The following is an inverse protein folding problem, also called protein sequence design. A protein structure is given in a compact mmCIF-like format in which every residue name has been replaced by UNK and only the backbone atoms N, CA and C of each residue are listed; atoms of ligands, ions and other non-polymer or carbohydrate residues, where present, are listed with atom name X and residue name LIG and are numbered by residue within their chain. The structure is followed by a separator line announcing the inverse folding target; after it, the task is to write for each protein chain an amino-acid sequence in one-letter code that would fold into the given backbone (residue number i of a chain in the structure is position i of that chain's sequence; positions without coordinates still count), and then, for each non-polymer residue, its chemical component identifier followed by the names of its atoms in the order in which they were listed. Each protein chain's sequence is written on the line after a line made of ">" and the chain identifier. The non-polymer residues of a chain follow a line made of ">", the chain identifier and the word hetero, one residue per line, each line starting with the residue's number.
data_IF_787832770526
#
_entry.id   IF_787832770526
#
_cell.length_a   1.000
_cell.length_b   1.000
_cell.length_c   1.000
_cell.angle_alpha   90.00
_cell.angle_beta   90.00
_cell.angle_gamma   90.00
#
_symmetry.space_group_name_H-M   'P 1'
#
loop_
_entity.id
_entity.type
_entity.pdbx_description
1 polymer ?
#
# COMPACT_ATOMS: atom_id res chain seq x y z
N UNK A 1 -8.82 -5.27 -15.96
CA UNK A 1 -7.82 -5.41 -13.97
C UNK A 1 -7.65 -6.69 -14.28
N UNK A 2 -6.20 -6.65 -13.80
CA UNK A 2 -5.17 -7.67 -13.37
C UNK A 2 -5.45 -8.78 -12.16
N UNK A 3 -5.44 -9.80 -12.12
CA UNK A 3 -5.61 -10.40 -10.66
C UNK A 3 -4.16 -10.20 -10.10
N UNK A 4 -4.43 -10.24 -9.05
CA UNK A 4 -3.24 -9.92 -7.97
C UNK A 4 -2.97 -11.70 -7.81
N UNK A 5 -1.48 -12.10 -7.79
CA UNK A 5 -0.98 -13.21 -7.21
C UNK A 5 -0.47 -13.39 -5.92
N UNK A 6 -0.34 -14.19 -4.69
CA UNK A 6 0.19 -13.89 -3.79
C UNK A 6 1.89 -14.72 -4.28
N UNK A 7 2.99 -13.74 -3.50
CA UNK A 7 4.16 -13.87 -3.73
C UNK A 7 5.15 -14.35 -2.37
N UNK A 8 5.81 -15.13 -1.88
CA UNK A 8 6.42 -15.47 -1.01
C UNK A 8 7.51 -14.94 -0.96
N UNK A 9 8.10 -14.30 -1.82
CA UNK A 9 9.23 -13.44 -1.62
C UNK A 9 8.72 -11.57 -1.86
N UNK A 10 7.79 -11.28 -1.67
CA UNK A 10 7.04 -10.34 -1.43
C UNK A 10 6.82 -9.90 0.12
N UNK A 11 6.06 -11.04 0.10
CA UNK A 11 5.94 -11.27 1.85
C UNK A 11 7.16 -11.31 2.87
N UNK A 12 8.01 -12.04 2.56
CA UNK A 12 9.60 -12.14 3.25
C UNK A 12 10.50 -10.24 3.06
N UNK A 13 10.03 -9.38 1.75
CA UNK A 13 10.41 -8.08 2.19
C UNK A 13 9.63 -7.30 2.92
N UNK A 14 8.26 -7.54 2.70
CA UNK A 14 7.19 -6.96 3.70
C UNK A 14 7.42 -7.29 5.27
N UNK A 15 7.65 -8.68 5.65
CA UNK A 15 8.09 -9.31 7.12
C UNK A 15 9.29 -8.66 7.84
N UNK A 16 10.54 -8.74 6.70
CA UNK A 16 11.72 -8.00 7.31
C UNK A 16 11.85 -6.54 7.37
N UNK A 17 10.76 -5.61 7.07
CA UNK A 17 10.64 -4.20 7.28
C UNK A 17 9.56 -4.25 8.76
N UNK A 18 8.84 -4.71 8.37
CA UNK A 18 7.36 -4.98 9.65
C UNK A 18 8.43 -5.31 11.27
N UNK A 19 8.60 -6.40 10.49
CA UNK A 19 10.02 -7.00 12.36
C UNK A 19 10.82 -5.44 12.86
N UNK A 20 11.00 -4.85 12.14
CA UNK A 20 11.79 -3.89 12.88
C UNK A 20 10.89 -2.60 13.81
N UNK A 21 9.67 -2.82 13.91
CA UNK A 21 8.63 -2.39 14.09
C UNK A 21 8.90 -0.24 14.72
N UNK A 22 9.39 -0.03 13.24
CA UNK A 22 9.46 1.47 13.20
C UNK A 22 8.73 1.89 11.85
N UNK A 23 7.70 2.68 12.40
CA UNK A 23 6.53 3.54 11.95
C UNK A 23 7.41 3.99 10.42
N UNK A 24 6.84 4.18 8.90
CA UNK A 24 7.67 4.71 8.08
C UNK A 24 7.81 3.64 7.03
N UNK A 25 7.82 3.97 6.11
CA UNK A 25 8.38 3.42 4.67
C UNK A 25 9.68 2.84 4.82
N UNK A 26 9.51 1.41 4.34
CA UNK A 26 11.31 1.36 4.27
C UNK A 26 12.37 1.58 2.84
N UNK A 27 13.48 1.52 2.98
CA UNK A 27 14.26 2.41 1.71
C UNK A 27 13.80 1.55 0.93
N UNK A 28 14.25 2.35 -0.70
CA UNK A 28 13.75 2.31 -1.79
C UNK A 28 14.77 1.28 -2.05
N UNK A 29 16.11 0.85 -1.53
CA UNK A 29 17.21 0.55 -1.48
C UNK A 29 16.89 -1.20 -1.39
N UNK A 30 16.12 -1.50 -0.34
CA UNK A 30 16.00 -2.80 0.18
C UNK A 30 14.46 -3.07 -0.55
N UNK A 31 14.11 -2.30 -1.02
CA UNK A 31 12.30 -2.94 -2.23
C UNK A 31 13.00 -2.31 -3.14
N UNK A 32 14.03 -2.45 -4.36
CA UNK A 32 14.16 -1.87 -5.64
C UNK A 32 12.99 -2.30 -6.74
N UNK A 33 12.17 -0.94 -7.07
CA UNK A 33 11.49 -1.46 -8.00
C UNK A 33 9.81 -2.37 -7.69
N UNK A 34 9.42 -1.99 -6.18
CA UNK A 34 8.63 -2.52 -5.23
C UNK A 34 8.20 -1.22 -4.22
N UNK A 35 6.84 -0.98 -4.77
CA UNK A 35 5.69 -0.49 -4.04
C UNK A 35 5.42 -1.03 -3.00
N UNK A 36 5.38 0.24 -1.86
CA UNK A 36 4.89 -0.21 -0.30
C UNK A 36 3.69 0.65 0.17
N UNK A 37 2.62 -0.28 0.87
CA UNK A 37 1.56 -0.03 1.73
C UNK A 37 1.60 0.00 3.01
N UNK A 38 1.83 0.65 3.65
CA UNK A 38 2.21 0.62 5.42
C UNK A 38 0.61 0.62 6.13
N UNK A 39 0.37 -0.11 7.57
CA UNK A 39 -1.04 0.06 8.31
C UNK A 39 0.29 -0.19 9.73
N UNK A 40 -0.60 0.36 10.64
CA UNK A 40 -0.35 0.27 11.97
C UNK A 40 -1.88 0.43 12.82
N UNK A 41 -1.58 -0.33 13.97
CA UNK A 41 -2.80 -0.55 15.43
C UNK A 41 -1.99 -0.35 16.43
N UNK A 42 -2.56 0.46 17.28
CA UNK A 42 -2.11 0.37 18.57
C UNK A 42 -2.22 -0.32 19.94
N UNK A 43 -2.86 -1.71 19.21
CA UNK A 43 -3.42 -2.90 19.98
C UNK A 43 -2.29 -3.72 19.67
N UNK A 44 -1.65 -4.21 20.33
CA UNK A 44 -0.86 -5.33 19.86
C UNK A 44 -0.99 -6.31 20.22
N UNK A 45 -2.24 -6.78 20.57
CA UNK A 45 -3.17 -8.17 20.45
C UNK A 45 -4.08 -8.16 19.66
N UNK A 46 -4.00 -7.50 18.27
CA UNK A 46 -5.02 -7.12 17.47
C UNK A 46 -5.17 -8.64 16.59
N UNK A 47 -6.23 -9.01 16.09
CA UNK A 47 -6.16 -10.24 15.15
C UNK A 47 -5.62 -9.81 14.06
N UNK A 48 -4.34 -10.86 13.44
CA UNK A 48 -3.94 -10.68 12.39
C UNK A 48 -4.49 -10.16 11.13
N UNK A 49 -5.40 -11.36 10.76
CA UNK A 49 -6.09 -11.49 9.79
C UNK A 49 -7.68 -10.23 9.80
N UNK A 50 -8.15 -9.95 10.55
CA UNK A 50 -9.34 -8.75 10.70
C UNK A 50 -8.15 -7.59 10.50
N UNK A 51 -6.66 -7.50 11.19
CA UNK A 51 -5.92 -5.99 11.05
C UNK A 51 -5.75 -6.17 9.57
N UNK A 52 -5.43 -7.53 8.95
CA UNK A 52 -5.07 -7.72 7.19
C UNK A 52 -6.56 -7.04 6.44
N UNK A 53 -7.35 -7.07 6.96
CA UNK A 53 -8.87 -6.75 6.24
C UNK A 53 -8.95 -5.12 6.41
N UNK A 54 -8.61 -4.41 7.94
CA UNK A 54 -8.84 -2.99 8.46
C UNK A 54 -8.01 -2.59 7.58
N UNK A 55 -6.52 -2.92 6.94
CA UNK A 55 -5.38 -2.06 6.57
C UNK A 55 -6.09 -1.94 4.68
N UNK A 56 -6.48 -3.01 4.16
CA UNK A 56 -6.85 -3.24 3.01
C UNK A 56 -7.78 -2.04 2.51
N UNK A 57 -8.93 -2.16 3.63
CA UNK A 57 -10.13 -1.09 3.47
C UNK A 57 -9.82 0.49 3.95
N UNK A 58 -8.26 0.54 5.09
CA UNK A 58 -8.03 1.96 4.92
C UNK A 58 -7.57 2.63 3.62
N UNK A 59 -6.51 1.54 3.15
CA UNK A 59 -5.96 2.40 1.69
C UNK A 59 -6.46 2.20 0.84
N UNK A 60 -7.69 1.30 0.05
CA UNK A 60 -9.02 1.98 -0.96
C UNK A 60 -10.04 2.96 -0.10
N UNK A 61 -10.40 2.82 0.73
CA UNK A 61 -11.49 4.20 1.40
C UNK A 61 -10.46 5.13 0.90
N UNK A 62 -9.32 5.90 0.74
CA UNK A 62 -8.87 6.95 0.47
C UNK A 62 -9.58 7.41 -0.89
N UNK A 63 -9.95 6.74 -1.95
CA UNK A 63 -10.63 6.98 -2.97
C UNK A 63 -11.74 7.51 -2.57
N UNK A 64 -12.74 6.90 -1.60
CA UNK A 64 -14.14 7.61 -1.37
C UNK A 64 -14.03 8.83 -0.40
N UNK A 65 -12.74 8.84 -0.01
CA UNK A 65 -12.89 10.04 1.11
C UNK A 65 -12.31 11.01 0.10
N UNK A 66 -11.38 10.86 -0.41
CA UNK A 66 -10.25 12.01 -0.96
C UNK A 66 -10.05 12.49 -2.51
N UNK A 67 -10.91 10.89 -3.02
CA UNK A 67 -10.92 11.12 -4.55
C UNK A 67 -9.56 11.08 -5.29
N UNK A 68 -9.91 11.17 -6.84
CA UNK A 68 -8.69 10.98 -7.52
C UNK A 68 -9.14 11.66 -8.86
N UNK A 69 -10.19 11.89 -9.03
CA UNK A 69 -10.61 12.82 -10.15
C UNK A 69 -11.28 11.73 -11.36
N UNK A 70 -11.88 12.22 -12.21
CA UNK A 70 -12.55 11.15 -13.22
C UNK A 70 -11.23 11.34 -14.65
N UNK A 71 -10.32 11.74 -14.64
CA UNK A 71 -9.33 11.52 -15.39
C UNK A 71 -8.33 10.49 -15.01
N UNK A 72 -8.45 10.18 -13.87
CA UNK A 72 -7.83 8.85 -13.03
C UNK A 72 -6.07 8.52 -13.45
N UNK A 73 -5.65 10.09 -13.34
CA UNK A 73 -4.25 10.72 -14.06
C UNK A 73 -3.79 10.76 -12.45
N UNK A 74 -2.70 9.64 -11.82
CA UNK A 74 -1.66 9.84 -10.74
C UNK A 74 -0.54 10.80 -11.13
N UNK A 75 -0.83 12.30 -10.92
CA UNK A 75 -0.12 13.61 -10.67
C UNK A 75 0.39 14.05 -9.17
N UNK A 76 1.70 15.07 -9.68
CA UNK A 76 2.33 15.61 -8.61
C UNK A 76 1.45 15.74 -7.78
N UNK A 77 0.69 16.88 -8.35
CA UNK A 77 -0.49 17.88 -7.68
C UNK A 77 -1.61 17.16 -7.39
N UNK A 78 -1.77 15.66 -7.34
CA UNK A 78 -2.68 14.84 -6.98
C UNK A 78 -2.01 14.11 -5.32
N UNK A 79 -0.48 13.72 -5.85
CA UNK A 79 0.35 13.05 -4.30
C UNK A 79 0.65 14.49 -3.29
N UNK A 80 0.49 15.48 -3.43
CA UNK A 80 0.89 16.80 -2.39
C UNK A 80 -0.51 17.42 -2.17
N UNK A 81 -1.28 16.98 -2.18
CA UNK A 81 -2.62 17.38 -1.44
C UNK A 81 -2.64 17.50 -0.06
N UNK A 82 -2.75 18.83 0.60
CA UNK A 82 -2.21 18.33 2.10
C UNK A 82 -3.85 17.95 2.29
N UNK A 83 -3.54 16.91 3.42
CA UNK A 83 -4.24 15.94 4.06
C UNK A 83 -5.06 15.09 3.30
N UNK A 84 -4.76 15.29 2.28
CA UNK A 84 -5.39 13.94 1.20
C UNK A 84 -4.27 13.31 0.58
N UNK A 85 -3.75 12.17 1.04
CA UNK A 85 -3.65 10.92 0.48
C UNK A 85 -4.35 9.82 -0.06
N UNK A 86 -4.04 10.14 -1.53
CA UNK A 86 -4.39 8.85 -2.15
C UNK A 86 -3.21 7.50 -3.13
N UNK A 87 -1.93 7.75 -2.17
CA UNK A 87 -0.86 6.80 -2.66
C UNK A 87 -1.07 5.41 -2.58
N UNK A 88 -2.11 5.41 -1.23
CA UNK A 88 -1.68 3.75 -1.04
C UNK A 88 -3.31 3.40 -1.85
N UNK A 89 -4.33 4.09 -1.66
CA UNK A 89 -5.72 3.75 -2.87
C UNK A 89 -4.63 3.65 -4.19
N UNK A 90 -4.01 4.25 -4.84
CA UNK A 90 -3.15 4.12 -6.80
C UNK A 90 -2.55 3.11 -6.21
N UNK A 91 -1.97 2.77 -5.42
CA UNK A 91 -0.79 1.68 -5.44
C UNK A 91 -2.00 0.93 -5.67
N UNK A 92 -2.84 0.17 -4.96
CA UNK A 92 -3.74 -1.01 -4.74
C UNK A 92 -4.56 -0.75 -6.17
N UNK A 93 -4.66 -0.03 -6.86
CA UNK A 93 -5.19 0.41 -8.36
C UNK A 93 -4.30 0.37 -9.23
N UNK A 94 -3.13 0.23 -9.19
CA UNK A 94 -2.43 0.41 -9.51
C UNK A 94 -1.78 -1.01 -10.45
N UNK A 95 -1.45 -1.73 -9.67
CA UNK A 95 -1.62 -3.11 -10.12
C UNK A 95 -2.61 -3.40 -10.93
N UNK A 96 -3.86 -3.12 -10.58
CA UNK A 96 -4.93 -3.58 -11.54
C UNK A 96 -4.39 -3.23 -13.30
N UNK A 97 -3.47 -2.09 -12.92
CA UNK A 97 -3.31 -1.86 -14.89
C UNK A 97 -1.93 -1.90 -15.37
N UNK A 98 -0.93 -2.30 -14.22
CA UNK A 98 0.48 -1.84 -14.83
C UNK A 98 1.44 -2.89 -14.13
N UNK A 99 1.29 -4.26 -14.39
CA UNK A 99 1.89 -5.37 -14.43
C UNK A 99 3.18 -5.53 -15.63
N UNK A 100 4.01 -4.94 -14.95
CA UNK A 100 5.41 -4.82 -15.77
C UNK A 100 6.24 -4.43 -14.59
N UNK A 101 6.34 -4.41 -13.77
CA UNK A 101 7.22 -4.56 -12.56
C UNK A 101 6.87 -5.43 -11.07
N UNK A 102 7.59 -5.86 -10.50
CA UNK A 102 7.31 -7.05 -9.27
C UNK A 102 6.91 -6.35 -8.03
N UNK A 103 6.09 -6.95 -6.66
CA UNK A 103 5.43 -5.94 -6.07
C UNK A 103 5.43 -6.11 -4.72
N UNK A 104 5.03 -5.91 -3.83
CA UNK A 104 4.49 -6.76 -2.10
C UNK A 104 3.61 -5.49 -1.36
N UNK A 105 2.40 -6.18 -0.98
CA UNK A 105 1.41 -5.86 0.49
C UNK A 105 1.94 -6.08 1.57
N UNK A 106 2.12 -4.93 2.53
CA UNK A 106 2.54 -5.52 3.48
C UNK A 106 1.06 -4.88 4.69
N UNK A 107 1.09 -5.60 5.93
CA UNK A 107 0.00 -5.49 6.71
C UNK A 107 0.95 -5.97 7.88
#
# INVERSE_FOLDING_TARGET
>A
MKKLKYDCSLEKLASAHAKKCQWGHSSPNTRRGIGENIYATSNPKADKLKEAESASRSWFGELAKFGVGQDNVFTLKLANRPGKPVGHYTQVSYFIFKQYRCHSVTV
#
